data_IF_111784841947
#
_entry.id   IF_111784841947
#
_cell.length_a   1.000
_cell.length_b   1.000
_cell.length_c   1.000
_cell.angle_alpha   90.00
_cell.angle_beta   90.00
_cell.angle_gamma   90.00
#
_symmetry.space_group_name_H-M   'P 1'
#
loop_
_entity.id
_entity.type
_entity.pdbx_description
1 polymer ?
#
# COMPACT_ATOMS: atom_id res chain seq x y z
N UNK A 1 35.02 -18.10 3.12
CA UNK A 1 33.57 -17.62 3.15
C UNK A 1 32.94 -17.14 4.31
N UNK A 2 32.97 -16.09 4.97
CA UNK A 2 32.16 -15.97 5.70
C UNK A 2 30.38 -16.28 5.67
N UNK A 3 30.22 -17.31 6.52
CA UNK A 3 28.19 -17.07 6.21
C UNK A 3 27.93 -16.00 7.28
N UNK A 4 27.13 -15.59 6.46
CA UNK A 4 26.10 -14.64 6.61
C UNK A 4 25.24 -14.65 7.57
N UNK A 5 25.16 -14.96 9.03
CA UNK A 5 24.27 -15.18 9.49
C UNK A 5 22.89 -14.26 9.33
N UNK A 6 21.85 -14.82 9.25
CA UNK A 6 20.34 -13.72 9.14
C UNK A 6 20.02 -13.06 10.56
N UNK A 7 19.83 -12.19 10.34
CA UNK A 7 19.10 -11.55 11.86
C UNK A 7 17.90 -11.90 11.75
N UNK A 8 16.71 -11.83 12.79
CA UNK A 8 15.90 -11.87 13.03
C UNK A 8 14.75 -11.37 12.14
N UNK A 9 15.11 -10.45 11.86
CA UNK A 9 13.98 -9.72 10.74
C UNK A 9 13.63 -9.78 9.07
N UNK A 10 15.58 -10.68 9.07
CA UNK A 10 15.64 -11.30 7.39
C UNK A 10 14.93 -13.15 7.75
N UNK A 11 14.85 -13.60 8.67
CA UNK A 11 14.02 -14.22 8.80
C UNK A 11 12.47 -14.16 9.17
N UNK A 12 12.62 -13.54 9.51
CA UNK A 12 10.82 -12.86 9.60
C UNK A 12 10.26 -12.59 8.14
N UNK A 13 11.11 -11.45 7.55
CA UNK A 13 10.95 -11.16 5.77
C UNK A 13 10.64 -12.75 5.24
N UNK A 14 11.18 -13.08 5.35
CA UNK A 14 11.32 -14.94 4.57
C UNK A 14 10.52 -15.85 5.18
N UNK A 15 9.92 -15.55 6.20
CA UNK A 15 8.57 -16.32 6.48
C UNK A 15 7.17 -16.05 5.90
N UNK A 16 7.58 -14.89 5.96
CA UNK A 16 6.30 -13.93 4.96
C UNK A 16 6.14 -14.09 3.95
N UNK A 17 7.43 -14.20 2.91
CA UNK A 17 7.60 -14.26 1.74
C UNK A 17 7.02 -15.88 1.48
N UNK A 18 7.32 -16.93 2.26
CA UNK A 18 7.08 -18.03 1.88
C UNK A 18 5.77 -18.74 1.83
N UNK A 19 4.75 -17.43 3.42
CA UNK A 19 3.75 -17.42 3.59
C UNK A 19 2.85 -16.90 2.42
N UNK A 20 3.24 -16.41 1.29
CA UNK A 20 2.57 -15.79 0.43
C UNK A 20 2.36 -16.74 -0.33
N UNK A 21 3.56 -17.57 -0.63
CA UNK A 21 3.52 -18.56 -1.54
C UNK A 21 2.52 -19.81 -1.80
N UNK A 22 2.57 -20.14 -0.33
CA UNK A 22 2.21 -21.23 -0.14
C UNK A 22 0.21 -20.46 -0.51
N UNK A 23 -0.19 -19.31 -0.36
CA UNK A 23 -1.14 -18.65 -0.57
C UNK A 23 -1.28 -18.80 -1.82
N UNK A 24 -0.47 -18.98 -2.72
CA UNK A 24 -1.00 -18.46 -4.34
C UNK A 24 -0.54 -17.25 -4.40
N UNK A 25 0.00 -16.07 -4.32
CA UNK A 25 0.09 -14.87 -4.39
C UNK A 25 1.41 -15.04 -3.98
N UNK A 26 2.14 -14.00 -5.45
CA UNK A 26 3.67 -14.09 -6.18
C UNK A 26 4.00 -12.84 -5.24
N UNK A 27 4.90 -12.98 -4.02
CA UNK A 27 5.52 -11.89 -3.37
C UNK A 27 6.23 -10.93 -4.39
N UNK A 28 6.87 -11.23 -5.18
CA UNK A 28 7.22 -10.18 -6.26
C UNK A 28 6.07 -9.76 -7.37
N UNK A 29 4.87 -9.96 -7.41
CA UNK A 29 4.05 -9.11 -7.65
C UNK A 29 4.43 -9.07 -9.47
N UNK A 30 3.33 -8.63 -10.23
CA UNK A 30 3.63 -8.70 -11.56
C UNK A 30 3.42 -7.02 -12.08
N UNK A 31 3.14 -7.04 -13.01
CA UNK A 31 3.31 -5.57 -13.81
C UNK A 31 1.61 -4.88 -13.35
N UNK A 32 1.69 -3.57 -12.22
CA UNK A 32 0.86 -3.14 -11.97
C UNK A 32 0.43 -1.53 -12.70
N UNK A 33 -0.77 -1.56 -13.33
CA UNK A 33 -0.93 -0.07 -14.20
C UNK A 33 -1.30 0.87 -13.43
N UNK A 34 -0.35 1.46 -13.38
CA UNK A 34 -0.81 3.08 -12.39
C UNK A 34 -1.85 4.34 -13.26
N UNK A 35 -2.54 4.85 -12.46
CA UNK A 35 -2.91 5.90 -13.30
C UNK A 35 -2.58 7.26 -13.10
N UNK A 36 -2.25 7.12 -12.09
CA UNK A 36 -1.78 8.41 -11.37
C UNK A 36 -0.26 8.59 -10.18
N UNK A 37 0.03 9.41 -10.10
CA UNK A 37 1.29 9.62 -9.31
C UNK A 37 1.09 10.68 -8.23
N UNK A 38 1.87 10.40 -6.55
CA UNK A 38 1.81 11.31 -5.57
C UNK A 38 1.53 12.61 -5.56
N UNK A 39 2.44 13.25 -7.00
CA UNK A 39 2.36 14.70 -7.22
C UNK A 39 1.02 15.40 -8.18
N UNK A 40 0.75 14.45 -9.20
CA UNK A 40 -0.48 14.42 -10.42
C UNK A 40 -1.69 14.52 -9.41
N UNK A 41 -1.74 14.12 -8.10
CA UNK A 41 -2.75 13.12 -7.50
C UNK A 41 -3.07 15.11 -6.44
N UNK A 42 -1.43 15.17 -5.75
CA UNK A 42 -1.76 16.70 -4.98
C UNK A 42 -2.40 17.68 -5.92
N UNK A 43 -1.35 18.21 -7.25
CA UNK A 43 -1.59 18.90 -7.92
C UNK A 43 -2.76 19.39 -8.67
N UNK A 44 -3.85 18.20 -8.97
CA UNK A 44 -5.30 18.25 -9.31
C UNK A 44 -5.75 18.88 -8.05
N UNK A 45 -5.80 17.63 -7.08
CA UNK A 45 -6.91 17.76 -6.61
C UNK A 45 -7.13 18.28 -5.07
N UNK A 46 -5.63 18.80 -4.80
CA UNK A 46 -5.52 19.50 -3.02
C UNK A 46 -6.46 20.96 -3.08
N UNK A 47 -6.84 21.30 -4.06
CA UNK A 47 -7.99 22.43 -4.34
C UNK A 47 -9.28 22.50 -3.74
N UNK A 48 -9.68 21.04 -3.86
CA UNK A 48 -10.83 20.51 -3.58
C UNK A 48 -11.18 20.41 -1.84
N UNK A 49 -12.65 20.25 -2.04
CA UNK A 49 -12.93 20.31 -0.75
C UNK A 49 -13.32 18.37 -0.71
N UNK A 50 -13.25 18.31 0.75
CA UNK A 50 -14.04 16.81 0.85
C UNK A 50 -15.33 16.69 0.31
N UNK A 51 -15.74 17.25 0.08
CA UNK A 51 -17.61 17.29 -0.30
C UNK A 51 -17.59 17.14 -1.85
N UNK A 52 -16.73 18.22 -2.33
CA UNK A 52 -15.97 18.45 -3.85
C UNK A 52 -15.53 17.01 -4.27
N UNK A 53 -14.72 16.05 -3.48
CA UNK A 53 -14.13 14.93 -3.65
C UNK A 53 -14.91 14.18 -3.98
N UNK A 54 -15.71 13.73 -3.20
CA UNK A 54 -16.92 12.86 -2.70
C UNK A 54 -17.78 13.03 -4.03
N UNK A 55 -18.60 13.84 -4.29
CA UNK A 55 -19.07 14.19 -5.58
C UNK A 55 -18.53 13.77 -7.35
N UNK A 56 -16.95 14.22 -7.10
CA UNK A 56 -16.27 13.82 -8.60
C UNK A 56 -16.07 12.24 -8.75
N UNK A 57 -16.22 11.31 -7.24
CA UNK A 57 -15.84 9.96 -7.13
C UNK A 57 -14.64 9.65 -8.27
N UNK A 58 -13.14 10.10 -7.93
CA UNK A 58 -12.03 9.74 -8.30
C UNK A 58 -11.66 8.43 -8.20
N UNK A 59 -11.41 7.59 -8.87
CA UNK A 59 -10.94 6.42 -8.86
C UNK A 59 -9.43 6.87 -9.30
N UNK A 60 -7.77 6.28 -8.59
CA UNK A 60 -6.79 6.53 -9.35
C UNK A 60 -6.40 5.46 -8.30
N UNK A 61 -4.95 4.56 -9.55
CA UNK A 61 -3.92 3.41 -8.83
C UNK A 61 -2.93 4.14 -8.93
N UNK A 62 -2.29 3.75 -7.39
CA UNK A 62 -0.65 3.88 -7.63
C UNK A 62 -0.06 2.94 -7.40
N UNK A 63 1.06 3.23 -7.08
CA UNK A 63 2.17 2.65 -6.79
C UNK A 63 3.41 3.01 -5.85
N UNK A 64 3.82 2.39 -4.97
CA UNK A 64 4.60 2.92 -4.26
C UNK A 64 5.57 2.32 -3.08
N UNK A 65 6.85 2.61 -2.54
CA UNK A 65 7.09 1.84 -1.15
C UNK A 65 6.36 2.30 0.08
N UNK A 66 6.00 1.38 1.15
CA UNK A 66 5.94 1.48 1.97
C UNK A 66 6.66 1.93 3.29
N UNK A 67 6.49 3.52 3.42
CA UNK A 67 7.48 3.47 4.34
C UNK A 67 6.84 3.69 5.96
N UNK A 68 5.47 4.15 6.17
CA UNK A 68 5.02 3.84 7.15
C UNK A 68 3.55 3.48 7.69
N UNK A 69 3.64 2.76 8.67
CA UNK A 69 2.29 1.63 8.55
C UNK A 69 1.63 1.65 10.10
N UNK A 70 0.12 2.28 10.30
CA UNK A 70 -0.10 2.01 10.96
C UNK A 70 -1.81 1.53 11.44
N UNK A 71 -2.03 0.64 11.88
CA UNK A 71 -3.27 -0.63 11.65
C UNK A 71 -3.93 -0.30 13.18
N UNK A 72 -4.88 -0.06 13.17
CA UNK A 72 -6.02 -0.51 14.61
C UNK A 72 -7.12 -0.85 14.01
N UNK A 73 -7.22 -2.22 14.65
CA UNK A 73 -8.47 -2.84 14.21
C UNK A 73 -8.93 -3.09 12.93
N UNK A 74 -9.98 -2.59 12.66
CA UNK A 74 -10.90 -3.17 11.36
C UNK A 74 -10.13 -1.70 10.48
N UNK A 75 -9.18 -1.05 10.72
CA UNK A 75 -8.86 0.40 9.74
C UNK A 75 -7.78 0.60 9.93
N UNK A 76 -6.58 1.06 9.09
CA UNK A 76 -5.16 1.24 9.24
C UNK A 76 -5.08 2.19 7.80
N UNK A 77 -4.04 3.03 8.23
CA UNK A 77 -2.91 4.11 7.56
C UNK A 77 -1.89 3.85 6.73
N UNK A 78 -1.47 3.59 5.94
CA UNK A 78 0.06 3.86 5.33
C UNK A 78 0.39 4.66 4.50
N UNK A 79 1.75 5.12 4.75
CA UNK A 79 1.99 6.35 3.68
C UNK A 79 2.68 5.19 2.36
N UNK A 80 2.60 5.71 1.63
CA UNK A 80 3.49 4.89 0.38
C UNK A 80 4.25 5.73 -0.55
N UNK A 81 5.40 5.62 -0.63
CA UNK A 81 6.68 6.92 -1.71
C UNK A 81 6.59 6.15 -2.92
N UNK A 82 6.55 7.44 -4.17
CA UNK A 82 6.31 7.03 -5.22
C UNK A 82 8.07 7.75 -5.76
N UNK A 83 8.29 8.30 -6.31
CA UNK A 83 9.19 8.87 -6.89
C UNK A 83 9.35 10.51 -6.74
N UNK A 84 7.74 10.93 -6.98
CA UNK A 84 7.73 12.56 -6.98
C UNK A 84 7.36 12.70 -5.27
N UNK A 85 6.91 12.01 -4.27
CA UNK A 85 6.59 12.11 -2.44
C UNK A 85 5.90 11.02 -2.32
N UNK A 86 5.54 11.68 -1.14
CA UNK A 86 4.48 10.86 -0.23
C UNK A 86 3.07 10.43 -0.39
N UNK A 87 2.00 9.81 -0.22
CA UNK A 87 0.99 9.92 -0.24
C UNK A 87 0.28 8.95 0.99
N UNK A 88 -1.30 9.41 1.19
CA UNK A 88 -1.83 8.60 2.54
C UNK A 88 -2.64 7.62 1.91
N UNK A 89 -2.40 6.71 2.31
CA UNK A 89 -3.98 5.76 1.95
C UNK A 89 -4.49 5.37 3.40
N UNK A 90 -5.78 5.57 3.02
CA UNK A 90 -6.84 4.99 3.98
C UNK A 90 -6.73 3.45 3.84
N UNK A 91 -6.88 2.46 4.24
CA UNK A 91 -7.80 0.94 4.08
C UNK A 91 -8.62 0.46 5.50
N UNK A 92 -9.65 0.31 5.11
CA UNK A 92 -10.73 -0.43 6.16
C UNK A 92 -10.94 -1.67 5.20
N UNK A 93 -11.30 -2.65 6.64
CA UNK A 93 -11.69 -3.79 6.27
C UNK A 93 -12.83 -3.99 5.38
N UNK A 94 -13.62 -3.12 5.39
CA UNK A 94 -15.29 -3.22 4.90
C UNK A 94 -15.25 -3.46 3.16
N UNK A 95 -14.18 -2.21 2.90
CA UNK A 95 -13.36 -1.78 1.64
C UNK A 95 -12.97 -2.82 0.52
N UNK A 96 -12.21 -3.25 1.63
CA UNK A 96 -10.81 -4.52 0.90
C UNK A 96 -11.85 -6.32 0.93
N UNK A 97 -11.28 -7.12 0.26
CA UNK A 97 -11.79 -7.92 -0.16
C UNK A 97 -10.39 -8.82 1.46
N UNK A 98 -11.33 -9.96 2.21
CA UNK A 98 -10.34 -11.06 3.06
C UNK A 98 -9.05 -10.67 2.67
N UNK A 99 -8.44 -11.56 1.31
CA UNK A 99 -7.08 -11.42 1.08
C UNK A 99 -6.18 -10.28 1.23
N UNK A 100 -6.84 -9.04 0.32
CA UNK A 100 -6.30 -7.60 0.79
C UNK A 100 -6.10 -7.04 1.51
N UNK A 101 -7.31 -7.34 2.97
CA UNK A 101 -6.90 -6.64 4.45
C UNK A 101 -6.06 -7.77 4.77
N UNK A 102 -5.58 -8.72 4.76
CA UNK A 102 -4.42 -9.86 5.10
C UNK A 102 -3.38 -9.64 4.31
N UNK A 103 -2.98 -9.18 2.99
CA UNK A 103 -1.92 -8.29 2.70
C UNK A 103 -1.59 -7.18 3.41
N UNK A 104 -2.70 -6.39 3.42
CA UNK A 104 -2.54 -5.00 3.95
C UNK A 104 -2.06 -5.51 5.48
N UNK A 105 -1.96 -6.20 6.04
CA UNK A 105 -1.66 -6.65 7.67
C UNK A 105 -0.87 -7.17 7.54
N UNK A 106 0.26 -8.31 6.64
CA UNK A 106 1.43 -8.75 6.44
C UNK A 106 2.44 -7.97 5.98
N UNK A 107 2.03 -6.98 5.14
CA UNK A 107 2.85 -5.91 4.34
C UNK A 107 4.09 -5.25 5.64
N UNK A 108 5.42 -5.02 5.07
CA UNK A 108 6.03 -4.51 6.23
C UNK A 108 6.43 -3.15 5.38
N UNK A 109 7.14 -2.37 6.56
CA UNK A 109 7.77 -1.18 5.66
C UNK A 109 9.13 -1.77 5.05
N UNK A 110 8.96 -0.56 3.75
CA UNK A 110 10.10 -1.06 2.80
C UNK A 110 9.32 -2.30 1.28
N UNK A 111 8.41 -2.93 1.84
CA UNK A 111 7.72 -3.38 0.78
C UNK A 111 7.28 -2.71 -0.51
N UNK A 112 7.12 -2.98 -1.50
CA UNK A 112 6.49 -2.20 -2.46
C UNK A 112 4.84 -2.79 -2.59
N UNK A 113 4.16 -1.45 -2.47
CA UNK A 113 2.67 -1.74 -2.87
C UNK A 113 2.07 -1.33 -4.26
N UNK A 114 0.96 -1.83 -5.01
CA UNK A 114 -0.01 -1.08 -5.77
C UNK A 114 -1.30 -0.95 -5.38
N UNK A 115 -1.88 0.08 -5.24
CA UNK A 115 -3.48 0.63 -4.72
C UNK A 115 -4.19 0.86 -5.36
N UNK A 116 -5.80 0.47 -5.65
CA UNK A 116 -6.45 1.09 -6.68
C UNK A 116 -7.63 1.48 -5.42
N UNK A 117 -7.94 2.72 -5.71
CA UNK A 117 -9.03 3.11 -4.61
C UNK A 117 -10.12 4.41 -5.24
N UNK A 118 -10.80 5.36 -4.28
CA UNK A 118 -10.97 6.39 -4.41
C UNK A 118 -10.47 7.56 -3.64
N UNK A 119 -10.19 8.40 -4.14
CA UNK A 119 -9.77 9.61 -3.65
C UNK A 119 -10.44 10.18 -2.22
N UNK A 120 -9.86 10.20 -1.30
CA UNK A 120 -10.61 10.90 -0.45
C UNK A 120 -9.99 12.01 0.55
N UNK A 121 -10.19 12.97 1.08
CA UNK A 121 -9.62 13.50 1.82
C UNK A 121 -9.96 13.55 3.59
N UNK A 122 -9.45 13.28 4.20
CA UNK A 122 -9.40 13.34 5.79
C UNK A 122 -9.11 14.42 6.71
#
# INVERSE_FOLDING_TARGET
MEYRTLNDQELVRRQKMEELREKGIDPFGHAFKRTATSKSLKDAYDKYSKEELAEMNIHASLAGRIMTKRSKGKAGFMHIQDRYGQFQIYCRSDSLSELDFELFKKSDLGDIVGIEGLLIRT
#
